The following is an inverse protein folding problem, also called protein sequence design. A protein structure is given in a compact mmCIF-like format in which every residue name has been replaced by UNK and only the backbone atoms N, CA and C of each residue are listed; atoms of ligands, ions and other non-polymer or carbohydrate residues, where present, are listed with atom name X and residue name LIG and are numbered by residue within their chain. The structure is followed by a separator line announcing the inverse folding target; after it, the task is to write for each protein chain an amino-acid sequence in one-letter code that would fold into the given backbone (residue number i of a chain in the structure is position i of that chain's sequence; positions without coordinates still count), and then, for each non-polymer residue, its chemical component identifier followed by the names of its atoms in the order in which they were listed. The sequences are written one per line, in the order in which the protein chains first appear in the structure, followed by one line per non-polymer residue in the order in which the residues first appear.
data_IF_856869036152
#
_entry.id   IF_856869036152
#
_cell.length_a   1.000
_cell.length_b   1.000
_cell.length_c   1.000
_cell.angle_alpha   90.00
_cell.angle_beta   90.00
_cell.angle_gamma   90.00
#
_symmetry.space_group_name_H-M   'P 1'
#
loop_
_entity.id
_entity.type
_entity.pdbx_description
1 polymer ?
#
# COMPACT_ATOMS: atom_id res chain seq x y z
N UNK A 1 -17.19 15.94 -7.86
CA UNK A 1 -18.14 14.73 -6.94
C UNK A 1 -18.82 13.77 -7.60
N UNK A 2 -18.70 12.90 -7.56
CA UNK A 2 -19.65 11.33 -7.77
C UNK A 2 -20.25 10.98 -7.19
N UNK A 3 -21.73 10.86 -8.63
CA UNK A 3 -23.13 10.72 -8.39
C UNK A 3 -22.99 9.20 -7.48
N UNK A 4 -24.23 8.78 -6.64
CA UNK A 4 -24.12 7.69 -6.37
C UNK A 4 -24.38 6.59 -7.27
N UNK A 5 -24.80 6.55 -8.17
CA UNK A 5 -24.92 5.68 -9.34
C UNK A 5 -23.41 5.48 -10.10
N UNK A 6 -22.22 6.56 -10.09
CA UNK A 6 -21.21 6.26 -10.35
C UNK A 6 -20.57 5.58 -9.14
N UNK A 7 -20.75 5.61 -7.70
CA UNK A 7 -20.19 4.70 -6.73
C UNK A 7 -20.88 3.72 -7.00
N UNK A 8 -21.93 2.84 -7.25
CA UNK A 8 -22.56 1.87 -7.30
C UNK A 8 -21.76 1.06 -8.37
N UNK A 9 -21.61 1.52 -9.04
CA UNK A 9 -21.04 1.23 -10.30
C UNK A 9 -19.83 0.54 -10.89
N UNK A 10 -18.74 1.32 -9.49
CA UNK A 10 -17.47 2.09 -9.61
C UNK A 10 -17.32 2.64 -8.32
N UNK A 11 -17.05 1.49 -7.04
CA UNK A 11 -16.24 1.88 -6.15
C UNK A 11 -15.89 2.72 -5.84
N UNK A 12 -15.25 3.07 -4.77
CA UNK A 12 -14.17 3.81 -3.97
C UNK A 12 -13.25 2.84 -3.57
N UNK A 13 -11.40 3.13 -4.21
CA UNK A 13 -10.34 2.29 -3.97
C UNK A 13 -9.49 3.35 -3.09
N UNK A 14 -9.26 2.71 -1.93
CA UNK A 14 -7.92 3.31 -1.52
C UNK A 14 -6.77 3.25 -1.66
N UNK A 15 -5.99 4.42 -1.64
CA UNK A 15 -4.80 4.18 -2.74
C UNK A 15 -3.51 3.24 -1.62
N UNK A 16 -2.96 2.62 -2.52
CA UNK A 16 -1.88 1.79 -2.69
C UNK A 16 -0.56 2.86 -1.83
N UNK A 17 -0.01 1.97 -0.10
CA UNK A 17 0.44 2.89 0.71
C UNK A 17 2.02 2.09 0.07
N UNK A 18 2.92 2.80 -0.26
CA UNK A 18 4.28 1.66 -0.37
C UNK A 18 5.07 2.02 0.99
N UNK A 19 5.60 0.71 1.20
CA UNK A 19 6.19 1.04 2.63
C UNK A 19 8.19 1.52 2.14
N UNK A 20 8.81 2.61 2.94
CA UNK A 20 9.73 2.87 2.70
C UNK A 20 10.77 1.83 2.80
N UNK A 21 10.93 0.94 3.42
CA UNK A 21 11.94 0.22 3.82
C UNK A 21 11.46 -1.18 3.36
N UNK A 22 11.04 -1.52 2.23
CA UNK A 22 10.63 -2.81 1.45
C UNK A 22 11.81 -4.16 1.64
N UNK A 23 13.00 -3.66 1.83
CA UNK A 23 14.14 -4.59 2.65
C UNK A 23 13.48 -5.42 3.99
N UNK A 24 13.11 -5.05 4.87
CA UNK A 24 12.83 -5.29 6.47
C UNK A 24 11.22 -5.85 6.21
N UNK A 25 10.59 -5.90 5.08
CA UNK A 25 9.17 -6.39 5.00
C UNK A 25 8.51 -6.89 6.44
N UNK A 26 8.39 -5.31 7.00
CA UNK A 26 7.55 -5.22 8.55
C UNK A 26 8.58 -5.96 9.71
N UNK A 27 9.64 -6.91 9.55
CA UNK A 27 10.15 -6.89 10.66
C UNK A 27 11.61 -5.61 11.36
N UNK A 28 11.26 -5.36 12.84
CA UNK A 28 11.87 -4.39 13.24
C UNK A 28 13.24 -4.33 12.82
N UNK A 29 14.10 -5.60 12.63
CA UNK A 29 15.31 -5.36 12.31
C UNK A 29 15.37 -6.66 10.88
N UNK A 30 16.59 -6.86 10.13
CA UNK A 30 16.99 -8.17 9.58
C UNK A 30 18.46 -7.70 9.44
N UNK A 31 18.63 -9.33 9.68
CA UNK A 31 20.41 -9.25 9.52
C UNK A 31 20.72 -9.57 7.85
N UNK A 32 21.93 -8.73 7.79
CA UNK A 32 22.68 -8.90 6.35
C UNK A 32 23.93 -8.93 6.51
N UNK A 33 25.10 -9.65 5.61
CA UNK A 33 26.36 -9.63 5.23
C UNK A 33 26.58 -9.19 4.39
N UNK A 34 27.63 -8.03 4.52
CA UNK A 34 28.29 -7.24 3.84
C UNK A 34 28.46 -8.10 2.45
N UNK A 35 28.63 -7.50 1.24
CA UNK A 35 28.89 -8.22 -0.17
C UNK A 35 30.16 -7.25 -0.79
#
# INVERSE_FOLDING_TARGET
MPTINQLVRKGREDKVKKTKTPALEGSPQRRGVCT
#
